data_IF_596991893552
#
_entry.id   IF_596991893552
#
_cell.length_a   1.000
_cell.length_b   1.000
_cell.length_c   1.000
_cell.angle_alpha   90.00
_cell.angle_beta   90.00
_cell.angle_gamma   90.00
#
_symmetry.space_group_name_H-M   'P 1'
#
loop_
_entity.id
_entity.type
_entity.pdbx_description
1 polymer ?
#
# COMPACT_ATOMS: atom_id res chain seq x y z
N UNK A 1 12.01 -7.98 -28.82
CA UNK A 1 11.18 -7.08 -28.09
C UNK A 1 11.77 -6.86 -26.98
N UNK A 2 12.02 -6.07 -26.16
CA UNK A 2 12.23 -5.40 -24.74
C UNK A 2 10.79 -5.21 -24.35
N UNK A 3 10.13 -6.12 -23.15
CA UNK A 3 8.60 -5.33 -22.59
C UNK A 3 8.96 -4.34 -21.69
N UNK A 4 10.94 -4.22 -20.88
CA UNK A 4 10.98 -3.49 -20.20
C UNK A 4 10.53 -1.85 -20.01
N UNK A 5 10.16 -1.26 -21.08
CA UNK A 5 10.44 0.04 -21.75
C UNK A 5 8.63 0.55 -21.82
N UNK A 6 7.63 0.02 -21.92
CA UNK A 6 6.01 -0.03 -22.10
C UNK A 6 5.86 0.71 -20.95
N UNK A 7 6.31 0.58 -19.55
CA UNK A 7 5.32 1.66 -18.43
C UNK A 7 5.36 3.50 -18.25
N UNK A 8 4.75 3.67 -19.20
CA UNK A 8 4.37 5.52 -18.85
C UNK A 8 3.77 5.60 -17.54
N UNK A 9 2.88 5.28 -17.21
CA UNK A 9 2.32 5.88 -16.11
C UNK A 9 1.59 4.56 -14.94
N UNK A 10 1.19 4.86 -13.55
CA UNK A 10 0.72 4.22 -12.67
C UNK A 10 0.10 5.01 -11.74
N UNK A 11 -1.24 4.46 -11.81
CA UNK A 11 -2.61 5.34 -11.02
C UNK A 11 -2.52 4.60 -9.81
N UNK A 12 -3.07 5.17 -8.74
CA UNK A 12 -3.23 5.22 -7.89
C UNK A 12 -4.51 5.78 -7.26
N UNK A 13 -5.91 4.69 -7.09
CA UNK A 13 -7.02 4.70 -6.73
C UNK A 13 -7.30 4.54 -5.45
N UNK A 14 -7.68 5.75 -4.36
CA UNK A 14 -8.13 5.21 -3.26
C UNK A 14 -9.50 4.52 -3.22
N UNK A 15 -9.28 3.63 -2.67
CA UNK A 15 -10.40 2.83 -2.63
C UNK A 15 -11.35 3.11 -1.58
N UNK A 16 -10.13 2.35 0.07
CA UNK A 16 -11.81 2.46 1.14
C UNK A 16 -10.65 2.83 2.13
N UNK A 17 -10.92 3.21 3.15
CA UNK A 17 -10.28 3.01 4.75
C UNK A 17 -10.92 2.63 6.15
N UNK A 18 -10.58 1.46 6.32
CA UNK A 18 -10.86 0.78 7.23
C UNK A 18 -10.51 1.15 8.97
N UNK A 19 -11.17 1.35 9.55
CA UNK A 19 -10.36 1.37 11.38
C UNK A 19 -11.22 0.80 11.88
N UNK A 20 -10.10 -0.25 12.44
CA UNK A 20 -10.43 -1.31 13.50
C UNK A 20 -10.55 -0.88 14.59
N UNK A 21 -11.48 -1.78 15.43
CA UNK A 21 -12.14 -1.64 16.74
C UNK A 21 -10.10 -1.70 17.67
N UNK A 22 -9.09 -2.22 17.52
CA UNK A 22 -7.66 -2.28 17.83
C UNK A 22 -6.78 -0.75 17.86
N UNK A 23 -7.67 0.02 16.71
CA UNK A 23 -7.05 1.60 16.52
C UNK A 23 -6.42 1.54 15.28
N UNK A 24 -5.72 0.14 14.31
CA UNK A 24 -5.04 -0.02 13.07
C UNK A 24 -5.94 0.96 12.03
N UNK A 25 -5.69 1.40 11.25
CA UNK A 25 -6.36 1.96 10.04
C UNK A 25 -5.50 1.04 8.81
N UNK A 26 -6.56 0.32 7.89
CA UNK A 26 -6.59 0.14 7.06
C UNK A 26 -6.61 0.93 5.76
N UNK A 27 -5.41 1.28 4.60
CA UNK A 27 -5.54 1.91 3.55
C UNK A 27 -5.55 1.05 2.26
N UNK A 28 -6.30 1.04 1.30
CA UNK A 28 -6.01 0.42 0.24
C UNK A 28 -5.94 1.51 -1.36
N UNK A 29 -5.37 0.93 -1.61
CA UNK A 29 -4.74 1.63 -3.30
C UNK A 29 -5.23 0.56 -4.16
N UNK A 30 -6.08 0.58 -5.49
CA UNK A 30 -6.10 0.11 -6.25
C UNK A 30 -5.12 0.63 -7.26
N UNK A 31 -3.86 0.18 -7.66
CA UNK A 31 -2.66 0.19 -8.74
C UNK A 31 -3.02 -0.50 -10.15
N UNK A 32 -3.09 0.26 -11.07
CA UNK A 32 -3.51 0.59 -12.35
C UNK A 32 -1.47 1.03 -12.80
N UNK A 33 -1.07 -0.11 -13.87
CA UNK A 33 0.19 0.34 -14.95
C UNK A 33 -0.63 0.24 -15.99
N UNK A 34 0.24 1.17 -16.67
CA UNK A 34 -0.27 1.67 -17.97
C UNK A 34 0.71 1.51 -19.13
N UNK A 35 0.19 1.39 -20.55
CA UNK A 35 1.52 1.49 -21.42
C UNK A 35 1.11 2.79 -22.09
N UNK A 36 1.58 3.04 -23.20
CA UNK A 36 1.48 4.41 -24.20
C UNK A 36 0.06 4.36 -25.04
N UNK A 37 -0.48 3.71 -24.62
CA UNK A 37 -2.18 3.20 -25.34
C UNK A 37 -3.21 3.99 -24.61
N UNK A 38 -2.63 3.68 -23.18
CA UNK A 38 -3.15 4.42 -21.75
C UNK A 38 -4.01 2.29 -21.55
N UNK A 39 -3.39 1.54 -22.01
CA UNK A 39 -3.65 -0.13 -22.01
C UNK A 39 -3.38 -0.11 -20.66
N UNK A 40 -4.41 -1.21 -19.77
CA UNK A 40 -4.00 -1.25 -18.47
C UNK A 40 -3.01 -2.84 -18.80
N UNK A 41 -2.19 -2.58 -18.15
CA UNK A 41 -0.67 -3.82 -18.61
C UNK A 41 -0.77 -4.81 -17.18
N UNK A 42 -1.12 -4.37 -16.43
CA UNK A 42 -0.73 -4.63 -14.77
C UNK A 42 -1.67 -4.02 -13.84
N UNK A 43 -2.20 -4.70 -13.00
CA UNK A 43 -2.86 -4.22 -12.10
C UNK A 43 -2.78 -5.44 -10.26
N UNK A 44 -2.61 -4.07 -9.82
CA UNK A 44 -2.64 -4.69 -7.80
C UNK A 44 -3.46 -4.26 -6.83
N UNK A 45 -2.71 -4.15 -5.84
CA UNK A 45 -3.81 -3.80 -4.57
C UNK A 45 -2.79 -3.30 -3.61
N UNK A 46 -2.22 -2.22 -2.76
CA UNK A 46 -1.31 -1.92 -1.76
C UNK A 46 -2.09 -1.92 -0.87
N UNK A 47 -1.81 -2.51 0.16
CA UNK A 47 -2.46 -2.54 1.18
C UNK A 47 -1.23 -1.89 2.62
N UNK A 48 -1.51 -0.97 3.20
CA UNK A 48 -1.27 -0.11 4.16
C UNK A 48 -1.65 -0.35 5.44
N UNK A 49 -1.04 -0.94 6.48
CA UNK A 49 -1.70 -0.71 7.77
C UNK A 49 -0.74 -0.29 8.35
N UNK A 50 -1.82 0.96 9.27
CA UNK A 50 -1.14 2.16 10.39
C UNK A 50 -1.47 1.32 11.69
N UNK A 51 -0.52 1.17 11.90
CA UNK A 51 -0.60 0.61 13.35
C UNK A 51 -0.31 1.58 14.78
N UNK A 52 -1.00 1.85 15.66
CA UNK A 52 -0.41 2.99 16.50
C UNK A 52 0.44 1.71 17.51
N UNK A 53 1.46 2.99 17.50
CA UNK A 53 2.96 2.66 18.45
C UNK A 53 2.73 2.01 19.37
N UNK A 54 1.40 2.45 20.44
CA UNK A 54 1.19 1.69 21.70
C UNK A 54 0.99 0.15 21.27
N UNK A 55 0.01 0.09 20.28
CA UNK A 55 -0.12 -1.63 19.61
C UNK A 55 1.25 -2.32 19.09
N UNK A 56 2.19 -1.48 18.40
CA UNK A 56 3.05 -2.45 17.93
C UNK A 56 3.93 -3.07 19.08
N UNK A 57 4.03 -2.62 20.53
CA UNK A 57 4.74 -2.97 21.91
C UNK A 57 4.39 -4.33 22.11
N UNK A 58 2.75 -4.92 21.63
CA UNK A 58 2.43 -5.72 22.14
C UNK A 58 1.85 -7.09 21.51
N UNK A 59 2.34 -6.31 20.45
CA UNK A 59 2.27 -7.44 18.83
C UNK A 59 3.78 -7.67 18.52
N UNK A 60 3.96 -9.32 19.05
CA UNK A 60 6.05 -9.48 19.19
C UNK A 60 6.26 -9.76 17.52
N UNK A 61 5.10 -10.01 17.05
CA UNK A 61 5.94 -9.87 15.56
C UNK A 61 5.88 -8.26 14.36
N UNK A 62 5.55 -7.38 15.36
CA UNK A 62 5.42 -5.68 14.95
C UNK A 62 6.78 -5.64 16.09
N UNK A 63 6.93 -5.49 17.22
CA UNK A 63 7.88 -5.10 18.42
C UNK A 63 9.38 -5.06 17.30
N UNK A 64 9.50 -5.29 15.98
CA UNK A 64 11.24 -4.99 15.39
C UNK A 64 10.51 -3.68 14.24
N UNK A 65 9.14 -3.24 14.41
CA UNK A 65 9.51 -2.04 13.53
C UNK A 65 10.06 -0.95 14.08
N UNK A 66 11.34 -0.21 13.46
CA UNK A 66 11.97 1.06 13.94
C UNK A 66 10.68 1.87 14.91
N UNK A 67 11.03 2.35 15.36
CA UNK A 67 10.53 3.54 16.19
C UNK A 67 10.55 4.47 15.73
N UNK A 68 9.78 5.51 15.18
CA UNK A 68 9.56 6.25 15.18
C UNK A 68 9.79 7.59 15.63
N UNK A 69 10.86 7.93 16.29
CA UNK A 69 11.01 8.70 16.91
C UNK A 69 10.77 10.02 16.53
N UNK A 70 10.57 11.21 17.25
CA UNK A 70 9.97 12.10 16.23
C UNK A 70 11.54 13.17 16.15
#
# INVERSE_FOLDING_TARGET
MNWANNLESIQLCCKSRETSSKGYRKLFWNVCARDDGDDVISEGVILCVVVPQRVTIDNPHLSTAPALSR
#
